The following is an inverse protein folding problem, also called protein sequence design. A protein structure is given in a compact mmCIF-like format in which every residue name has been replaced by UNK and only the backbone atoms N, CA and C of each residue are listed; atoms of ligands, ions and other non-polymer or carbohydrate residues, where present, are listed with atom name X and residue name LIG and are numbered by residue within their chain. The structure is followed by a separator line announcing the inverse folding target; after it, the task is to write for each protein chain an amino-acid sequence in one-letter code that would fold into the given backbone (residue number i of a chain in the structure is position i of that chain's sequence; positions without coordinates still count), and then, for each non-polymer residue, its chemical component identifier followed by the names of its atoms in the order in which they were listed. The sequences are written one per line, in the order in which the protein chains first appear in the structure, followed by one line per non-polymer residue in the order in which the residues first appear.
data_IF_739058632582
#
_entry.id   IF_739058632582
#
_cell.length_a   1.000
_cell.length_b   1.000
_cell.length_c   1.000
_cell.angle_alpha   90.00
_cell.angle_beta   90.00
_cell.angle_gamma   90.00
#
_symmetry.space_group_name_H-M   'P 1'
#
loop_
_entity.id
_entity.type
_entity.pdbx_description
1 polymer ?
#
# COMPACT_ATOMS: atom_id res chain seq x y z
N UNK A 1 7.09 -21.31 -2.81
CA UNK A 1 7.36 -21.92 -4.20
C UNK A 1 8.53 -21.81 -4.93
N UNK A 2 8.59 -20.17 -5.58
CA UNK A 2 9.28 -20.18 -6.95
C UNK A 2 10.81 -20.77 -6.13
N UNK A 3 11.72 -20.20 -4.62
CA UNK A 3 12.86 -20.29 -4.53
C UNK A 3 13.10 -22.38 -4.48
N UNK A 4 12.04 -22.59 -3.83
CA UNK A 4 11.23 -24.43 -3.55
C UNK A 4 11.72 -25.06 -4.68
N UNK A 5 11.06 -24.48 -5.97
CA UNK A 5 10.98 -25.05 -7.12
C UNK A 5 12.66 -24.65 -7.72
N UNK A 6 13.27 -23.79 -7.54
CA UNK A 6 14.66 -23.58 -8.07
C UNK A 6 15.61 -24.62 -7.27
N UNK A 7 15.64 -24.84 -6.01
CA UNK A 7 16.74 -25.81 -5.37
C UNK A 7 16.27 -26.98 -5.20
N UNK A 8 15.37 -27.62 -5.55
CA UNK A 8 14.73 -29.15 -5.57
C UNK A 8 14.83 -29.23 -6.79
N UNK A 9 14.25 -28.93 -7.85
CA UNK A 9 14.23 -29.69 -8.96
C UNK A 9 15.18 -29.76 -10.06
N UNK A 10 15.95 -30.53 -10.40
CA UNK A 10 16.92 -30.46 -11.15
C UNK A 10 17.03 -30.79 -12.87
N UNK A 11 17.52 -30.84 -13.75
CA UNK A 11 17.21 -30.93 -14.99
C UNK A 11 17.17 -32.39 -15.65
N UNK A 12 17.48 -33.12 -14.73
CA UNK A 12 17.02 -34.12 -14.98
C UNK A 12 14.91 -34.59 -14.29
N UNK A 13 14.45 -34.03 -13.89
CA UNK A 13 13.37 -34.49 -13.58
C UNK A 13 12.51 -32.84 -14.52
N UNK A 14 12.87 -32.36 -15.32
CA UNK A 14 12.58 -30.98 -15.66
C UNK A 14 11.33 -31.63 -16.60
N UNK A 15 11.06 -32.75 -16.92
CA UNK A 15 9.80 -32.94 -17.81
C UNK A 15 9.01 -33.47 -17.14
N UNK A 16 8.41 -33.92 -15.43
CA UNK A 16 8.20 -33.82 -14.36
C UNK A 16 7.69 -32.57 -13.59
N UNK A 17 8.39 -31.26 -13.99
CA UNK A 17 8.29 -30.31 -13.28
C UNK A 17 6.52 -29.24 -13.25
N UNK A 18 6.15 -29.59 -11.83
CA UNK A 18 4.95 -28.53 -11.68
C UNK A 18 4.68 -27.35 -12.29
N UNK A 19 3.77 -27.10 -12.72
CA UNK A 19 3.62 -25.73 -13.00
C UNK A 19 3.21 -24.67 -11.46
N UNK A 20 3.85 -23.86 -11.09
CA UNK A 20 3.76 -22.78 -9.98
C UNK A 20 2.04 -22.10 -9.91
N UNK A 21 1.87 -21.82 -11.22
CA UNK A 21 0.55 -21.26 -11.62
C UNK A 21 -0.94 -21.79 -11.59
N UNK A 22 -0.80 -22.81 -12.43
CA UNK A 22 -1.86 -23.82 -11.66
C UNK A 22 -1.92 -24.67 -10.81
N UNK A 23 -0.56 -24.99 -9.48
CA UNK A 23 -0.49 -24.91 -8.04
C UNK A 23 -1.62 -23.58 -7.82
N UNK A 24 -1.00 -22.19 -7.78
CA UNK A 24 -1.74 -21.59 -7.23
C UNK A 24 -3.32 -21.20 -7.54
N UNK A 25 -3.70 -21.66 -8.84
CA UNK A 25 -4.66 -21.18 -8.91
C UNK A 25 -5.85 -22.33 -8.54
N UNK A 26 -5.34 -23.46 -8.53
CA UNK A 26 -5.53 -24.86 -8.06
C UNK A 26 -5.99 -24.69 -6.28
N UNK A 27 -5.01 -24.23 -5.42
CA UNK A 27 -5.20 -23.29 -4.20
C UNK A 27 -6.35 -22.35 -3.79
N UNK A 28 -6.81 -21.78 -4.81
CA UNK A 28 -8.12 -20.74 -4.47
C UNK A 28 -8.91 -21.39 -4.77
N UNK A 29 -9.41 -22.13 -6.08
CA UNK A 29 -10.52 -22.70 -6.64
C UNK A 29 -10.81 -24.81 -5.88
N UNK A 30 -9.75 -24.53 -4.98
CA UNK A 30 -10.08 -26.22 -3.85
C UNK A 30 -9.99 -27.13 -5.48
N UNK A 31 -9.72 -26.87 -6.27
CA UNK A 31 -9.91 -28.21 -7.05
C UNK A 31 -8.20 -29.30 -7.18
N UNK A 32 -8.72 -30.23 -6.94
CA UNK A 32 -7.69 -31.72 -6.92
C UNK A 32 -7.21 -32.06 -8.81
N UNK A 33 -6.29 -31.34 -9.34
CA UNK A 33 -6.01 -31.75 -10.59
C UNK A 33 -5.20 -32.39 -10.80
N UNK A 34 -5.38 -33.86 -10.97
CA UNK A 34 -4.82 -35.33 -10.97
C UNK A 34 -3.55 -35.44 -11.84
N UNK A 35 -3.46 -33.95 -12.92
CA UNK A 35 -2.17 -33.87 -13.78
C UNK A 35 -0.98 -33.62 -12.92
N UNK A 36 -0.99 -32.64 -12.02
CA UNK A 36 0.15 -32.34 -11.69
C UNK A 36 0.86 -32.68 -10.01
N UNK A 37 2.03 -33.09 -10.25
CA UNK A 37 2.71 -33.99 -9.22
C UNK A 37 3.08 -32.41 -7.54
N UNK A 38 2.62 -33.42 -6.60
CA UNK A 38 2.72 -32.25 -5.50
C UNK A 38 4.20 -31.66 -5.66
N UNK A 39 4.86 -30.94 -5.01
CA UNK A 39 5.54 -30.08 -4.98
C UNK A 39 6.22 -30.59 -3.65
N UNK A 40 5.97 -31.00 -2.65
CA UNK A 40 6.40 -31.89 -1.68
C UNK A 40 4.94 -32.43 -0.88
N UNK A 41 5.76 -33.06 0.39
CA UNK A 41 4.55 -34.03 1.20
C UNK A 41 4.09 -33.37 2.25
N UNK A 42 2.57 -32.88 1.53
CA UNK A 42 1.77 -33.40 3.15
C UNK A 42 1.48 -31.69 2.33
N UNK A 43 1.64 -31.43 1.17
CA UNK A 43 1.29 -30.27 0.68
C UNK A 43 0.03 -29.75 0.76
N UNK A 44 -1.16 -30.20 0.78
CA UNK A 44 -2.70 -30.43 0.56
C UNK A 44 -2.98 -29.74 2.00
N UNK A 45 -2.25 -30.29 2.89
CA UNK A 45 -2.29 -29.88 4.36
C UNK A 45 -2.53 -27.92 4.49
N UNK A 46 -1.11 -28.08 4.42
CA UNK A 46 -0.62 -26.79 4.48
C UNK A 46 -1.04 -25.58 3.61
N UNK A 47 -1.52 -26.15 2.40
CA UNK A 47 -2.73 -25.40 1.32
C UNK A 47 -3.49 -24.51 1.85
N UNK A 48 -4.32 -25.92 2.27
CA UNK A 48 -5.78 -26.15 2.58
C UNK A 48 -5.95 -24.91 4.09
N UNK A 49 -4.89 -25.14 5.10
CA UNK A 49 -4.97 -24.01 6.13
C UNK A 49 -4.44 -22.90 5.86
N UNK A 50 -3.69 -22.44 4.95
CA UNK A 50 -2.97 -20.96 4.47
C UNK A 50 -4.20 -20.46 4.09
N UNK A 51 -5.27 -21.16 3.06
CA UNK A 51 -6.16 -20.40 2.42
C UNK A 51 -7.26 -20.25 3.72
N UNK A 52 -7.80 -20.89 4.55
CA UNK A 52 -8.89 -21.04 5.72
C UNK A 52 -7.97 -19.66 6.25
N UNK A 53 -7.07 -19.37 7.03
CA UNK A 53 -6.24 -18.29 7.42
C UNK A 53 -7.14 -16.90 6.70
N UNK A 54 -5.98 -17.29 5.06
CA UNK A 54 -6.31 -15.92 4.75
C UNK A 54 -8.27 -15.63 4.53
N UNK A 55 -8.77 -16.23 4.24
CA UNK A 55 -10.63 -15.93 4.04
C UNK A 55 -10.62 -15.85 5.69
N UNK A 56 -10.24 -15.52 6.86
CA UNK A 56 -10.84 -15.47 8.00
C UNK A 56 -10.02 -14.29 7.97
N UNK A 57 -9.08 -14.08 7.79
CA UNK A 57 -8.20 -12.69 8.13
C UNK A 57 -9.00 -11.53 7.57
N UNK A 58 -10.18 -11.55 6.49
CA UNK A 58 -10.78 -10.99 5.97
C UNK A 58 -12.08 -10.31 6.83
N UNK A 59 -13.25 -10.69 7.34
CA UNK A 59 -13.68 -10.62 8.75
C UNK A 59 -13.09 -10.20 9.73
N UNK A 60 -11.43 -10.47 10.15
CA UNK A 60 -11.03 -9.84 11.02
C UNK A 60 -10.59 -8.51 10.90
N UNK A 61 -10.17 -8.34 9.49
CA UNK A 61 -9.63 -6.73 9.09
C UNK A 61 -11.13 -5.97 8.97
N UNK A 62 -12.40 -6.49 8.76
CA UNK A 62 -13.71 -5.74 8.38
C UNK A 62 -14.13 -5.29 10.13
N UNK A 63 -13.96 -6.27 10.76
CA UNK A 63 -14.49 -6.14 12.21
C UNK A 63 -14.02 -5.42 13.33
N UNK A 64 -12.53 -5.45 13.05
CA UNK A 64 -11.62 -5.14 14.11
C UNK A 64 -11.86 -3.94 14.48
N UNK A 65 -11.76 -2.59 13.72
CA UNK A 65 -12.01 -1.51 14.01
C UNK A 65 -13.26 -1.04 14.60
N UNK A 66 -14.25 -1.34 14.01
CA UNK A 66 -15.48 -1.33 14.23
C UNK A 66 -15.85 -1.33 16.00
N UNK A 67 -15.30 -3.05 15.82
CA UNK A 67 -15.41 -3.48 17.42
C UNK A 67 -14.63 -2.71 18.21
N UNK A 68 -13.44 -2.52 18.25
CA UNK A 68 -12.56 -1.81 18.81
C UNK A 68 -12.86 0.08 19.36
N UNK A 69 -13.29 0.67 18.11
CA UNK A 69 -14.11 1.75 18.23
C UNK A 69 -15.61 1.61 19.46
N UNK A 70 -16.11 0.65 19.09
CA UNK A 70 -17.39 0.02 19.92
C UNK A 70 -17.32 0.31 21.25
N UNK A 71 -16.40 -0.79 21.33
CA UNK A 71 -15.70 -1.40 22.80
C UNK A 71 -15.09 -0.03 23.41
N UNK A 72 -14.74 1.33 22.57
CA UNK A 72 -13.73 2.77 23.03
C UNK A 72 -15.33 3.50 23.75
N UNK A 73 -16.10 3.55 22.85
CA UNK A 73 -17.33 4.45 22.87
C UNK A 73 -17.94 3.72 24.36
N UNK A 74 -18.26 2.69 24.48
CA UNK A 74 -18.50 2.07 25.71
C UNK A 74 -18.10 2.37 26.98
N UNK A 75 -16.94 2.16 26.83
CA UNK A 75 -15.85 2.50 27.81
C UNK A 75 -15.50 3.88 28.42
N UNK A 76 -15.65 4.77 27.40
CA UNK A 76 -15.47 6.24 27.47
C UNK A 76 -16.96 6.85 28.15
N UNK A 77 -18.27 5.95 27.58
CA UNK A 77 -19.73 6.77 28.37
C UNK A 77 -19.83 5.82 29.87
N UNK A 78 -18.88 5.00 30.14
CA UNK A 78 -18.85 4.29 31.36
C UNK A 78 -18.32 5.46 32.04
N UNK A 79 -17.24 5.83 31.91
CA UNK A 79 -16.53 7.04 32.69
C UNK A 79 -16.57 8.43 32.80
N UNK A 80 -17.64 8.78 31.44
CA UNK A 80 -18.24 10.22 32.02
C UNK A 80 -19.47 10.09 32.41
N UNK A 81 -20.42 8.35 32.87
CA UNK A 81 -20.95 8.28 33.68
C UNK A 81 -20.73 8.50 35.04
N UNK A 82 -19.40 8.03 35.25
CA UNK A 82 -19.28 8.28 37.00
C UNK A 82 -18.35 9.18 37.54
N UNK A 83 -17.71 10.03 35.97
CA UNK A 83 -17.85 11.46 36.67
C UNK A 83 -18.77 12.46 37.13
N UNK A 84 -19.72 12.04 36.45
CA UNK A 84 -20.98 13.24 36.44
C UNK A 84 -21.77 12.46 37.88
N UNK A 85 -22.31 10.98 38.45
CA UNK A 85 -22.22 10.26 39.19
C UNK A 85 -21.74 10.75 40.70
N UNK A 86 -19.92 11.34 40.64
CA UNK A 86 -19.36 11.73 41.59
C UNK A 86 -19.89 13.58 41.70
N UNK A 87 -19.50 13.99 40.83
CA UNK A 87 -20.31 15.44 40.43
C UNK A 87 -21.87 15.52 41.69
N UNK A 88 -22.74 14.83 41.09
CA UNK A 88 -23.95 14.82 41.64
C UNK A 88 -23.76 13.93 43.18
N UNK A 89 -22.78 13.09 43.51
CA UNK A 89 -23.17 12.98 45.15
C UNK A 89 -22.06 13.83 45.95
N UNK A 90 -21.59 14.49 45.51
CA UNK A 90 -20.75 15.82 45.86
C UNK A 90 -21.25 17.20 46.41
N UNK A 91 -22.83 17.03 45.89
CA UNK A 91 -23.95 18.21 46.10
C UNK A 91 -23.88 18.78 47.70
N UNK A 92 -22.75 18.44 48.22
CA UNK A 92 -23.08 18.93 49.58
C UNK A 92 -21.69 19.47 49.95
N UNK A 93 -21.09 20.73 49.45
CA UNK A 93 -19.94 21.07 49.86
C UNK A 93 -19.75 22.54 48.46
N UNK A 94 -20.69 23.29 48.45
CA UNK A 94 -20.34 24.48 47.69
C UNK A 94 -19.25 25.23 47.21
N UNK A 95 -18.44 25.65 46.39
CA UNK A 95 -17.28 25.95 46.37
C UNK A 95 -17.26 27.42 47.46
N UNK A 96 -16.40 26.81 48.11
CA UNK A 96 -15.88 27.97 49.55
C UNK A 96 -14.65 28.92 49.16
N UNK A 97 -15.64 29.75 48.34
CA UNK A 97 -14.99 31.56 48.79
C UNK A 97 -14.21 31.97 47.96
N UNK A 98 -13.94 32.68 46.86
CA UNK A 98 -13.01 34.65 46.90
C UNK A 98 -13.90 35.36 46.47
N UNK A 99 -14.90 36.16 47.09
CA UNK A 99 -15.13 37.45 46.99
C UNK A 99 -15.74 38.03 45.45
N UNK A 100 -17.40 38.73 45.87
CA UNK A 100 -17.88 39.45 44.89
C UNK A 100 -17.08 40.20 44.08
N UNK A 101 -17.50 40.70 42.71
CA UNK A 101 -18.64 41.94 42.48
C UNK A 101 -19.18 41.94 41.04
N UNK A 102 -20.07 42.97 40.50
CA UNK A 102 -20.72 43.25 40.48
C UNK A 102 -22.10 42.89 39.72
N UNK A 103 -23.59 42.70 40.55
CA UNK A 103 -24.60 41.76 39.84
C UNK A 103 -25.07 43.04 38.12
N UNK A 104 -24.70 42.26 37.11
CA UNK A 104 -25.63 42.91 36.01
C UNK A 104 -25.35 42.09 34.68
N UNK A 105 -23.97 41.36 35.12
CA UNK A 105 -24.00 40.68 33.56
C UNK A 105 -24.43 39.05 33.74
N UNK A 106 -25.06 38.49 34.68
CA UNK A 106 -25.46 36.72 34.92
C UNK A 106 -26.18 36.33 33.96
N UNK A 107 -27.54 36.82 33.20
CA UNK A 107 -28.47 36.40 32.51
C UNK A 107 -27.49 35.48 30.81
N UNK A 108 -26.57 36.65 30.36
CA UNK A 108 -25.80 36.05 29.01
C UNK A 108 -25.00 34.67 29.36
N UNK A 109 -24.14 35.20 30.49
CA UNK A 109 -23.49 33.90 30.95
C UNK A 109 -24.08 32.54 31.43
N UNK A 110 -25.27 32.72 32.01
CA UNK A 110 -26.42 31.53 31.95
C UNK A 110 -26.86 30.83 31.24
N UNK A 111 -26.63 31.90 29.82
CA UNK A 111 -27.92 31.07 28.53
C UNK A 111 -26.70 30.51 27.67
N UNK A 112 -25.63 31.07 27.55
CA UNK A 112 -23.83 30.67 26.96
C UNK A 112 -23.70 29.10 27.42
N UNK A 113 -23.96 28.99 28.79
CA UNK A 113 -23.43 28.06 29.17
C UNK A 113 -24.74 26.53 29.08
N UNK A 114 -26.07 27.19 29.35
CA UNK A 114 -27.10 26.25 28.81
C UNK A 114 -26.79 26.05 27.16
N UNK A 115 -26.71 27.02 26.39
CA UNK A 115 -26.04 26.53 24.93
C UNK A 115 -25.06 25.46 25.04
N UNK A 116 -24.28 25.76 25.53
CA UNK A 116 -22.75 24.98 24.84
C UNK A 116 -23.19 23.70 25.78
N UNK A 117 -24.22 23.45 27.12
CA UNK A 117 -24.35 21.81 27.77
C UNK A 117 -25.55 21.59 26.60
N UNK A 118 -26.38 22.44 26.02
CA UNK A 118 -27.29 21.89 24.75
C UNK A 118 -26.39 21.30 23.42
N UNK A 119 -25.31 22.14 23.27
CA UNK A 119 -24.16 21.72 22.23
C UNK A 119 -23.79 20.32 22.17
N UNK A 120 -23.52 19.99 23.64
CA UNK A 120 -22.55 19.07 24.31
C UNK A 120 -23.65 18.10 24.28
N UNK A 121 -24.93 17.95 25.12
CA UNK A 121 -26.41 17.39 24.35
C UNK A 121 -26.84 16.96 23.24
N UNK A 122 -26.72 17.66 21.97
CA UNK A 122 -26.95 17.65 20.77
C UNK A 122 -25.71 16.96 20.54
N UNK A 123 -24.47 16.77 20.53
CA UNK A 123 -23.64 16.22 20.03
C UNK A 123 -22.89 14.93 20.44
N UNK A 124 -24.61 14.63 21.31
CA UNK A 124 -24.64 13.20 22.02
C UNK A 124 -25.06 12.32 20.23
N UNK A 125 -23.97 12.61 18.99
CA UNK A 125 -24.34 12.14 18.19
C UNK A 125 -24.56 10.66 18.42
N UNK A 126 -25.42 10.25 18.04
CA UNK A 126 -25.01 8.73 17.35
C UNK A 126 -24.19 8.17 16.91
N UNK A 127 -22.85 7.70 17.57
CA UNK A 127 -22.08 6.84 16.75
C UNK A 127 -22.66 5.96 15.92
N UNK A 128 -22.73 6.85 14.43
CA UNK A 128 -23.25 6.31 13.08
C UNK A 128 -22.52 4.66 12.79
N UNK A 129 -22.21 3.82 13.81
CA UNK A 129 -22.00 2.47 13.47
C UNK A 129 -21.87 2.64 11.77
N UNK A 130 -22.89 2.93 11.07
CA UNK A 130 -23.28 2.58 10.14
C UNK A 130 -22.10 3.50 9.02
N UNK A 131 -22.06 4.47 9.39
CA UNK A 131 -20.86 5.22 8.68
C UNK A 131 -19.47 4.62 8.81
N UNK A 132 -19.08 4.83 10.03
CA UNK A 132 -17.85 3.83 10.49
C UNK A 132 -17.67 2.07 9.79
N UNK A 133 -18.85 1.36 9.87
CA UNK A 133 -18.72 -0.01 8.98
C UNK A 133 -18.64 0.37 7.66
N UNK A 134 -19.49 1.28 6.76
CA UNK A 134 -19.35 1.72 5.63
C UNK A 134 -18.28 2.16 5.36
N UNK A 135 -17.18 2.97 5.88
CA UNK A 135 -15.62 3.27 5.90
C UNK A 135 -14.85 2.35 6.06
N UNK A 136 -14.92 1.44 6.91
CA UNK A 136 -14.35 0.64 7.61
C UNK A 136 -14.22 -0.85 6.07
N UNK A 137 -15.34 -1.30 5.56
CA UNK A 137 -15.73 -1.63 4.61
C UNK A 137 -15.17 -1.36 3.18
N UNK A 138 -15.18 0.14 3.42
CA UNK A 138 -14.42 0.74 2.16
C UNK A 138 -12.69 0.45 1.92
N UNK A 139 -12.34 0.51 3.27
CA UNK A 139 -10.73 0.44 3.91
C UNK A 139 -10.43 -0.87 3.42
N UNK A 140 -11.40 -2.16 3.88
CA UNK A 140 -10.83 -3.53 3.62
C UNK A 140 -11.18 -3.91 2.13
N UNK A 141 -12.25 -3.55 1.47
CA UNK A 141 -12.49 -4.04 0.09
C UNK A 141 -10.92 -3.10 -0.55
N UNK A 142 -10.72 -1.87 -0.44
CA UNK A 142 -8.97 -1.26 -1.15
C UNK A 142 -8.16 -2.31 -0.67
N UNK A 143 -7.66 -2.26 0.55
CA UNK A 143 -6.60 -3.02 1.36
C UNK A 143 -6.20 -4.31 0.11
N UNK A 144 -7.22 -5.39 0.32
CA UNK A 144 -7.65 -6.66 -0.05
C UNK A 144 -7.35 -6.73 -1.78
N UNK A 145 -7.79 -5.68 -2.39
CA UNK A 145 -8.26 -5.43 -4.15
C UNK A 145 -6.02 -4.74 -4.25
N UNK A 146 -6.36 -4.14 -3.69
CA UNK A 146 -4.81 -3.72 -3.31
C UNK A 146 -3.09 -4.19 -3.18
N UNK A 147 -3.37 -5.47 -2.64
CA UNK A 147 -2.59 -6.14 -2.11
C UNK A 147 -2.34 -7.01 -3.22
N UNK A 148 -3.30 -7.52 -4.04
CA UNK A 148 -3.62 -8.49 -5.11
C UNK A 148 -2.88 -7.32 -6.27
N UNK A 149 -3.45 -6.43 -6.61
CA UNK A 149 -3.15 -5.33 -7.62
C UNK A 149 -1.77 -5.05 -7.70
N UNK A 150 -1.09 -4.38 -6.69
CA UNK A 150 0.22 -4.03 -6.36
C UNK A 150 1.42 -5.69 -6.16
N UNK A 151 0.98 -6.48 -6.43
CA UNK A 151 2.17 -7.72 -6.61
C UNK A 151 1.62 -7.99 -8.14
N UNK A 152 0.80 -8.05 -8.51
CA UNK A 152 0.48 -8.17 -10.29
C UNK A 152 0.97 -6.91 -11.00
N UNK A 153 1.15 -5.57 -10.41
CA UNK A 153 1.91 -4.79 -10.93
C UNK A 153 3.60 -4.23 -10.85
N UNK A 154 4.19 -5.63 -9.65
CA UNK A 154 5.72 -5.38 -10.40
C UNK A 154 6.02 -6.36 -11.61
N UNK A 155 5.18 -7.20 -12.22
CA UNK A 155 5.28 -8.05 -13.29
C UNK A 155 5.84 -6.76 -14.61
N UNK A 156 5.75 -5.53 -14.29
CA UNK A 156 6.09 -4.12 -14.92
C UNK A 156 7.44 -4.31 -15.32
N UNK A 157 7.97 -4.25 -14.04
CA UNK A 157 9.62 -4.31 -13.79
C UNK A 157 10.39 -5.54 -14.83
N UNK A 158 9.33 -6.81 -14.59
CA UNK A 158 10.09 -7.97 -15.53
C UNK A 158 9.76 -7.23 -16.75
N UNK A 159 8.87 -7.02 -17.61
CA UNK A 159 8.66 -6.55 -18.64
C UNK A 159 9.40 -5.69 -19.26
N UNK A 160 9.97 -4.45 -18.48
CA UNK A 160 10.68 -3.13 -19.13
C UNK A 160 12.04 -3.86 -19.24
N UNK A 161 12.38 -4.57 -18.64
CA UNK A 161 13.92 -5.24 -18.38
C UNK A 161 13.88 -6.36 -19.31
N UNK A 162 12.61 -6.93 -20.10
CA UNK A 162 12.55 -7.59 -21.29
C UNK A 162 12.68 -6.87 -22.39
N UNK A 163 12.29 -5.53 -22.39
CA UNK A 163 11.89 -4.97 -23.57
C UNK A 163 13.08 -3.85 -23.85
N UNK A 164 14.11 -3.39 -22.67
CA UNK A 164 15.18 -3.01 -22.87
C UNK A 164 16.47 -4.43 -23.50
N UNK A 165 16.05 -5.11 -22.71
CA UNK A 165 17.14 -6.31 -23.13
C UNK A 165 16.91 -7.06 -25.05
N UNK A 166 15.51 -6.76 -25.64
CA UNK A 166 15.30 -6.60 -26.64
C UNK A 166 15.88 -5.44 -27.55
N UNK A 167 15.79 -4.40 -27.29
CA UNK A 167 16.03 -3.56 -28.16
C UNK A 167 17.16 -2.85 -28.27
N UNK A 168 18.31 -3.50 -27.24
CA UNK A 168 19.83 -3.76 -26.95
C UNK A 168 20.10 -4.64 -28.01
N UNK A 169 19.61 -5.94 -27.94
CA UNK A 169 19.99 -6.89 -29.50
C UNK A 169 19.21 -6.24 -30.45
N UNK A 170 18.38 -6.07 -30.53
CA UNK A 170 17.93 -5.31 -32.39
C UNK A 170 18.63 -4.26 -32.49
N UNK A 171 19.45 -2.93 -31.73
CA UNK A 171 20.19 -2.03 -32.08
C UNK A 171 21.77 -2.88 -32.29
N UNK A 172 22.38 -3.57 -31.50
CA UNK A 172 23.31 -4.23 -31.77
C UNK A 172 23.28 -5.15 -33.40
N UNK A 173 22.37 -6.01 -32.97
CA UNK A 173 22.07 -6.84 -35.09
C UNK A 173 21.66 -5.62 -35.97
N UNK A 174 21.40 -4.70 -35.70
CA UNK A 174 20.76 -3.85 -36.83
C UNK A 174 21.96 -2.92 -37.31
N UNK A 175 22.70 -2.31 -36.43
CA UNK A 175 23.88 -1.00 -36.78
C UNK A 175 25.08 -2.02 -36.66
N UNK A 176 25.92 -2.52 -35.82
CA UNK A 176 26.99 -2.97 -35.32
C UNK A 176 27.48 -4.64 -36.23
N UNK A 177 26.40 -5.36 -36.44
CA UNK A 177 26.47 -6.33 -37.48
C UNK A 177 26.78 -6.11 -38.87
N UNK A 178 25.89 -5.08 -39.28
CA UNK A 178 26.68 -4.61 -40.55
C UNK A 178 28.08 -3.91 -40.30
N UNK A 179 28.36 -3.10 -39.85
CA UNK A 179 29.83 -2.93 -39.06
C UNK A 179 30.99 -4.00 -39.52
N UNK A 180 30.36 -5.22 -38.99
CA UNK A 180 31.40 -6.06 -39.11
C UNK A 180 31.04 -7.39 -40.23
N UNK A 181 30.93 -6.91 -41.22
CA UNK A 181 30.42 -7.88 -42.57
C UNK A 181 31.61 -7.87 -43.26
N UNK A 182 32.60 -7.22 -43.65
CA UNK A 182 34.16 -7.54 -43.55
C UNK A 182 35.06 -7.23 -42.78
N UNK A 183 36.11 -8.18 -43.03
CA UNK A 183 37.32 -7.65 -42.28
C UNK A 183 38.55 -7.21 -43.39
N UNK A 184 38.73 -5.92 -43.95
CA UNK A 184 39.73 -5.49 -44.45
C UNK A 184 40.02 -3.92 -44.10
N UNK A 185 41.18 -3.61 -44.73
CA UNK A 185 41.89 -2.81 -43.55
C UNK A 185 40.68 -1.40 -43.94
N UNK A 186 40.44 -0.70 -44.78
CA UNK A 186 39.41 -0.12 -45.25
C UNK A 186 37.70 -0.43 -44.79
N UNK A 187 37.66 -1.10 -44.37
CA UNK A 187 36.37 -1.41 -42.93
C UNK A 187 36.84 -0.91 -42.02
N UNK A 188 38.20 -0.71 -41.53
CA UNK A 188 38.66 0.04 -40.28
C UNK A 188 38.05 1.30 -39.82
N UNK A 189 37.83 2.18 -41.24
CA UNK A 189 37.11 3.58 -40.92
C UNK A 189 35.81 3.67 -41.09
N UNK A 190 35.13 2.91 -42.10
CA UNK A 190 33.84 2.84 -41.75
C UNK A 190 33.51 2.00 -40.54
N UNK A 191 33.99 1.17 -39.92
CA UNK A 191 33.59 0.77 -38.42
C UNK A 191 33.42 1.91 -37.49
N UNK A 192 34.67 2.80 -37.32
CA UNK A 192 34.73 3.63 -36.59
C UNK A 192 33.38 4.93 -36.47
N UNK A 193 32.85 5.41 -37.80
CA UNK A 193 32.11 6.25 -38.55
C UNK A 193 30.55 5.31 -38.06
N UNK A 194 30.34 3.86 -37.90
CA UNK A 194 29.53 3.39 -37.42
C UNK A 194 29.64 3.01 -36.12
N UNK A 195 30.31 2.85 -35.18
CA UNK A 195 30.44 3.04 -34.00
C UNK A 195 30.00 4.12 -33.24
N UNK A 196 30.56 5.03 -34.30
CA UNK A 196 30.26 6.68 -33.43
C UNK A 196 29.02 6.63 -33.24
N UNK A 197 28.05 6.06 -34.36
CA UNK A 197 26.70 6.74 -34.55
C UNK A 197 25.70 5.58 -33.88
N UNK A 198 26.76 3.99 -33.75
CA UNK A 198 25.89 3.23 -32.66
C UNK A 198 25.87 4.16 -31.09
N UNK A 199 27.44 4.28 -30.61
CA UNK A 199 27.39 4.74 -29.55
C UNK A 199 26.26 5.98 -29.17
N UNK A 200 25.77 6.73 -29.81
CA UNK A 200 24.99 8.16 -30.05
C UNK A 200 23.82 7.45 -30.22
N UNK A 201 23.48 6.12 -30.38
CA UNK A 201 22.13 5.92 -30.19
C UNK A 201 21.56 5.15 -28.88
N UNK A 202 23.06 4.53 -28.67
CA UNK A 202 22.63 4.01 -27.29
C UNK A 202 22.53 4.80 -26.31
N UNK A 203 23.60 5.92 -26.44
CA UNK A 203 23.20 7.03 -25.21
C UNK A 203 21.52 7.92 -25.44
N UNK A 204 21.59 8.06 -26.62
CA UNK A 204 20.12 8.81 -26.46
C UNK A 204 18.48 8.04 -26.00
N UNK A 205 18.62 6.28 -26.85
CA UNK A 205 17.48 5.82 -26.92
C UNK A 205 17.52 4.91 -25.55
N UNK A 206 18.78 3.81 -25.38
CA UNK A 206 18.90 2.98 -24.39
C UNK A 206 18.89 3.66 -23.02
N UNK A 207 19.54 4.69 -22.48
CA UNK A 207 20.61 5.15 -21.52
C UNK A 207 19.05 6.65 -21.08
N UNK A 208 18.73 7.67 -22.10
CA UNK A 208 18.15 8.84 -21.57
C UNK A 208 16.66 8.29 -21.85
N UNK A 209 15.91 7.96 -23.04
CA UNK A 209 15.09 7.30 -23.12
C UNK A 209 14.07 6.59 -22.36
N UNK A 210 14.74 5.49 -22.21
CA UNK A 210 14.29 3.92 -21.65
C UNK A 210 14.96 3.72 -20.14
N UNK A 211 15.57 5.15 -20.09
CA UNK A 211 15.94 5.04 -18.43
C UNK A 211 15.45 5.80 -17.65
N UNK A 212 14.55 6.94 -18.79
CA UNK A 212 13.72 7.82 -18.40
C UNK A 212 12.94 7.12 -18.06
N UNK A 213 12.09 6.42 -19.23
CA UNK A 213 10.88 5.78 -18.88
C UNK A 213 10.79 4.44 -18.16
N UNK A 214 11.84 4.04 -17.36
CA UNK A 214 11.93 2.88 -16.09
C UNK A 214 12.11 3.51 -14.85
N UNK A 215 12.70 4.89 -14.59
CA UNK A 215 12.68 5.42 -13.68
C UNK A 215 10.90 6.12 -13.72
N UNK A 216 10.22 6.65 -14.40
CA UNK A 216 9.07 7.26 -14.04
C UNK A 216 8.01 5.68 -13.56
N UNK A 217 8.13 5.10 -14.32
CA UNK A 217 7.41 3.42 -13.82
C UNK A 217 8.33 3.36 -12.33
N UNK A 218 9.25 3.10 -11.84
CA UNK A 218 9.44 2.94 -10.29
C UNK A 218 9.14 4.04 -9.47
N UNK A 219 8.77 5.21 -10.11
CA UNK A 219 8.68 6.00 -9.48
C UNK A 219 6.87 5.86 -8.90
N UNK A 220 6.34 5.70 -10.09
CA UNK A 220 4.74 5.37 -9.93
C UNK A 220 4.44 4.01 -9.04
N UNK A 221 5.35 3.41 -9.39
CA UNK A 221 5.64 1.81 -8.17
C UNK A 221 5.46 2.40 -6.73
N UNK A 222 6.24 2.88 -6.36
CA UNK A 222 6.78 3.59 -5.22
C UNK A 222 5.45 4.71 -4.13
N UNK A 223 5.29 5.57 -5.40
CA UNK A 223 4.16 6.44 -5.32
C UNK A 223 2.99 5.52 -4.66
N UNK A 224 2.37 4.45 -5.63
CA UNK A 224 0.98 3.93 -5.77
C UNK A 224 1.08 3.08 -4.53
N UNK A 225 1.72 2.36 -4.82
CA UNK A 225 2.16 1.00 -4.39
C UNK A 225 2.60 0.90 -3.23
N UNK A 226 4.05 1.53 -3.03
CA UNK A 226 4.31 2.19 -1.70
C UNK A 226 3.78 3.02 -0.64
N UNK A 227 3.47 3.62 -0.94
CA UNK A 227 2.62 5.37 -0.50
C UNK A 227 1.35 4.77 -0.12
N UNK A 228 0.61 4.11 -0.64
CA UNK A 228 -0.98 3.82 -0.49
C UNK A 228 -1.25 2.97 0.77
N UNK A 229 -0.10 2.17 1.35
CA UNK A 229 -0.05 1.29 2.73
C UNK A 229 0.13 1.54 3.98
N UNK A 230 1.41 2.56 3.78
CA UNK A 230 2.20 3.64 4.63
C UNK A 230 2.02 4.98 4.67
N UNK A 231 1.53 5.90 3.83
CA UNK A 231 0.94 7.25 3.82
C UNK A 231 0.15 7.50 4.01
N UNK A 232 -0.53 7.66 4.92
CA UNK A 232 -2.10 8.47 5.01
C UNK A 232 -2.30 10.16 4.84
N UNK A 233 -1.28 10.96 4.08
CA UNK A 233 -1.30 11.85 3.60
C UNK A 233 -1.68 13.11 4.67
N UNK A 234 -1.46 12.39 5.87
CA UNK A 234 -1.60 13.64 7.07
C UNK A 234 -0.31 14.41 7.16
N UNK A 235 -0.64 15.90 7.12
CA UNK A 235 0.31 16.28 7.75
C UNK A 235 1.02 18.09 6.90
N UNK A 236 1.45 19.00 7.07
CA UNK A 236 1.32 19.81 6.60
C UNK A 236 2.99 20.27 6.20
N UNK A 237 3.46 21.08 5.26
CA UNK A 237 4.80 20.81 4.75
C UNK A 237 5.11 22.02 6.08
N UNK A 238 6.08 21.49 7.10
CA UNK A 238 7.14 22.17 7.48
C UNK A 238 8.16 23.37 7.07
N UNK A 239 7.62 25.05 6.54
CA UNK A 239 7.72 25.80 6.29
C UNK A 239 8.72 26.74 7.18
N UNK A 240 9.74 26.04 8.10
CA UNK A 240 10.52 26.51 9.19
C UNK A 240 10.94 28.75 8.71
N UNK A 241 10.34 29.40 10.08
CA UNK A 241 10.97 30.78 9.39
C UNK A 241 12.51 31.15 9.26
N UNK A 242 12.77 31.12 7.77
CA UNK A 242 14.29 31.30 7.20
C UNK A 242 14.17 32.61 7.03
N UNK A 243 15.56 33.38 6.69
CA UNK A 243 15.42 35.08 5.98
C UNK A 243 16.04 35.16 4.89
N UNK A 244 15.88 33.61 4.29
CA UNK A 244 16.73 33.32 3.01
C UNK A 244 15.61 33.17 1.78
N UNK A 245 14.26 33.21 2.67
CA UNK A 245 12.67 33.42 1.40
C UNK A 245 12.89 34.69 1.22
N UNK A 246 13.44 35.68 1.50
CA UNK A 246 13.57 36.99 1.02
C UNK A 246 14.43 37.56 0.07
N UNK A 247 15.54 36.96 -0.12
CA UNK A 247 16.49 37.40 -1.22
C UNK A 247 16.36 36.68 -2.23
#
# INVERSE_FOLDING_TARGET
MVVYKWLVWTVVDAKDAPSILIHFIDMFLFTKSSVNIYLYEGQQNVQLALVIVAVVCIPVLLLGDPICLYIQHKRKKRHSLQLNQHAENDGDNGPLLVEDPPQAESEEYEEHQKNMAKDAKAHGEEFDASEVFMHQMIHTIEYCLGCISNTASYLRLWALSLAHAQLSEVLWNMVMRIGFSNVSYVWSIVIFVIFTFFAVLTVAILLIMEGLSAFLHALRLHWVEFQNKFYTGTGYKLTPFHFDSFY
#
